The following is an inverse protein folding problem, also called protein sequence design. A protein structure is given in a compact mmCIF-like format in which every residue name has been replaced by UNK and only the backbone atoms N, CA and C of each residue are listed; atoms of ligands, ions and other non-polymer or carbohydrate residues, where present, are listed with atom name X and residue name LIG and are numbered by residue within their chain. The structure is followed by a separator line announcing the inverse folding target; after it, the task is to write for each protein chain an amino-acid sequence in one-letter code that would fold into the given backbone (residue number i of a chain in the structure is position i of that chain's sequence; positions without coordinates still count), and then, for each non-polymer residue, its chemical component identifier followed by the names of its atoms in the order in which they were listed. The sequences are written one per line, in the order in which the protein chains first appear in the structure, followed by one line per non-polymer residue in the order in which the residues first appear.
data_IF_678755017792
#
_entry.id   IF_678755017792
#
_cell.length_a   1.000
_cell.length_b   1.000
_cell.length_c   1.000
_cell.angle_alpha   90.00
_cell.angle_beta   90.00
_cell.angle_gamma   90.00
#
_symmetry.space_group_name_H-M   'P 1'
#
loop_
_entity.id
_entity.type
_entity.pdbx_description
1 polymer ?
#
# COMPACT_ATOMS: atom_id res chain seq x y z
N UNK A 1 2.99 6.64 -22.68
CA UNK A 1 3.77 7.90 -22.04
C UNK A 1 3.28 7.73 -19.95
N UNK A 2 1.86 7.24 -19.73
CA UNK A 2 1.70 6.83 -18.42
C UNK A 2 2.82 6.07 -17.99
N UNK A 3 3.09 4.70 -18.61
CA UNK A 3 4.12 3.34 -17.92
C UNK A 3 5.28 4.19 -17.99
N UNK A 4 5.87 5.13 -18.74
CA UNK A 4 7.21 5.85 -18.72
C UNK A 4 6.94 6.54 -17.57
N UNK A 5 6.54 7.45 -17.40
CA UNK A 5 6.13 8.36 -15.64
C UNK A 5 6.06 7.33 -14.69
N UNK A 6 5.00 6.64 -14.56
CA UNK A 6 5.56 5.70 -13.44
C UNK A 6 6.78 4.70 -13.11
N UNK A 7 7.50 4.77 -14.34
CA UNK A 7 8.46 3.77 -14.25
C UNK A 7 10.17 4.51 -14.18
N UNK A 8 9.69 5.98 -14.39
CA UNK A 8 10.74 7.21 -13.88
C UNK A 8 11.36 7.23 -12.77
N UNK A 9 12.50 7.72 -12.74
CA UNK A 9 13.34 7.54 -11.17
C UNK A 9 12.52 8.66 -10.13
N UNK A 10 12.00 9.35 -10.54
CA UNK A 10 11.05 10.57 -9.96
C UNK A 10 9.83 9.84 -8.76
N UNK A 11 9.12 9.09 -10.11
CA UNK A 11 8.04 7.99 -8.97
C UNK A 11 8.99 7.36 -8.29
N UNK A 12 10.16 6.47 -8.88
CA UNK A 12 10.73 5.38 -8.17
C UNK A 12 11.20 5.75 -6.80
N UNK A 13 11.75 7.06 -7.08
CA UNK A 13 12.40 7.47 -5.83
C UNK A 13 11.16 7.97 -4.27
N UNK A 14 9.59 8.33 -4.53
CA UNK A 14 8.71 8.89 -3.77
C UNK A 14 7.70 7.87 -4.03
N UNK A 15 7.88 6.72 -4.64
CA UNK A 15 6.23 5.89 -4.81
C UNK A 15 6.05 5.42 -3.51
N UNK A 16 6.62 5.15 -2.32
CA UNK A 16 6.85 4.63 -0.95
C UNK A 16 5.88 5.64 -0.09
N UNK A 17 5.78 7.17 -0.25
CA UNK A 17 5.09 7.70 0.40
C UNK A 17 3.34 7.82 -0.03
N UNK A 18 2.92 7.37 -1.34
CA UNK A 18 2.05 6.82 -1.57
C UNK A 18 0.91 5.33 -1.02
N UNK A 19 2.78 4.56 -1.16
CA UNK A 19 2.07 2.81 -0.08
C UNK A 19 1.85 3.45 1.09
N UNK A 20 2.45 4.53 1.98
CA UNK A 20 2.25 4.54 2.84
C UNK A 20 0.62 5.13 3.23
N UNK A 21 0.37 6.10 2.30
CA UNK A 21 -1.45 6.27 2.29
C UNK A 21 -2.30 5.41 2.09
N UNK A 22 -1.96 4.28 1.27
CA UNK A 22 -2.54 3.22 0.69
C UNK A 22 -2.68 2.13 1.83
N UNK A 23 -1.64 1.40 1.86
CA UNK A 23 -1.34 0.56 2.97
C UNK A 23 -0.62 0.57 4.01
N UNK A 24 0.26 1.20 4.49
CA UNK A 24 0.81 1.74 5.21
C UNK A 24 0.33 2.50 6.45
N UNK A 25 1.35 3.17 7.45
CA UNK A 25 0.69 3.72 8.90
C UNK A 25 -0.15 5.33 8.25
N UNK A 26 0.00 5.65 7.49
CA UNK A 26 -1.42 6.74 7.13
C UNK A 26 -2.38 6.59 6.33
N UNK A 27 -2.72 5.31 6.48
CA UNK A 27 -4.04 4.95 5.87
C UNK A 27 -5.00 5.21 7.12
N UNK A 28 -4.49 5.02 8.49
CA UNK A 28 -5.52 5.14 9.17
C UNK A 28 -4.84 6.21 10.20
N UNK A 29 -5.77 6.44 11.67
CA UNK A 29 -5.31 7.14 13.28
C UNK A 29 -4.92 8.53 12.80
N UNK A 30 -4.54 9.28 13.43
CA UNK A 30 -3.93 10.53 13.40
C UNK A 30 -2.93 10.90 12.25
N UNK A 31 -2.41 9.93 11.38
CA UNK A 31 -1.25 10.09 10.45
C UNK A 31 -2.48 9.96 9.59
N UNK A 32 -3.19 9.97 9.39
CA UNK A 32 -4.03 10.16 7.73
C UNK A 32 -5.00 10.96 8.31
N UNK A 33 -5.34 11.77 9.43
CA UNK A 33 -5.65 13.12 9.52
C UNK A 33 -4.95 13.88 8.88
N UNK A 34 -3.46 14.07 9.48
CA UNK A 34 -2.69 14.89 9.35
C UNK A 34 -2.28 15.25 7.50
N UNK A 35 -2.66 13.88 6.96
CA UNK A 35 -2.37 14.04 5.48
C UNK A 35 -3.17 14.12 4.95
N UNK A 36 -4.29 14.39 5.48
CA UNK A 36 -6.06 14.67 4.73
C UNK A 36 -6.71 13.18 3.82
N UNK A 37 -5.96 11.97 4.70
CA UNK A 37 -6.28 10.74 3.77
C UNK A 37 -7.25 10.01 4.77
N UNK A 38 -8.43 10.52 5.44
CA UNK A 38 -9.46 9.98 6.14
C UNK A 38 -10.73 9.93 4.83
N UNK A 39 -11.22 8.53 5.12
CA UNK A 39 -12.34 8.15 4.19
C UNK A 39 -13.58 7.72 5.61
N UNK A 40 -14.61 7.71 4.53
CA UNK A 40 -15.89 6.82 5.25
C UNK A 40 -15.78 5.58 6.32
N UNK A 41 -16.12 5.32 7.41
CA UNK A 41 -15.71 4.11 8.31
C UNK A 41 -15.90 2.58 7.74
N UNK A 42 -17.10 2.70 6.84
CA UNK A 42 -17.85 1.56 5.97
C UNK A 42 -16.60 1.45 4.93
N UNK A 43 -15.67 1.94 4.35
CA UNK A 43 -14.66 1.94 3.32
C UNK A 43 -13.56 0.76 4.17
N UNK A 44 -13.21 0.88 5.80
CA UNK A 44 -12.03 0.26 6.58
C UNK A 44 -12.62 -0.98 6.81
N UNK A 45 -11.54 -2.17 6.65
CA UNK A 45 -11.98 -3.74 7.03
C UNK A 45 -11.93 -3.38 8.61
N UNK A 46 -13.60 -4.41 8.98
CA UNK A 46 -13.45 -4.81 10.47
C UNK A 46 -14.03 -3.50 10.92
N UNK A 47 -14.44 -2.64 10.42
CA UNK A 47 -15.56 -1.32 11.34
C UNK A 47 -16.90 -1.48 11.73
N UNK A 48 -17.36 -2.72 11.07
CA UNK A 48 -18.79 -3.18 11.23
C UNK A 48 -19.01 -4.39 10.82
N UNK A 49 -19.42 -5.11 11.93
CA UNK A 49 -20.03 -6.63 11.59
C UNK A 49 -21.33 -6.58 10.87
N UNK A 50 -21.61 -6.92 9.71
CA UNK A 50 -22.57 -6.99 8.83
C UNK A 50 -23.79 -7.49 9.73
N UNK A 51 -23.03 -8.87 10.29
CA UNK A 51 -24.09 -10.18 10.48
C UNK A 51 -24.76 -9.60 11.75
N UNK A 52 -24.03 -8.53 12.46
CA UNK A 52 -24.82 -8.34 13.70
C UNK A 52 -25.72 -7.18 13.66
N UNK A 53 -26.05 -6.60 12.38
CA UNK A 53 -27.08 -5.42 12.27
C UNK A 53 -28.18 -6.44 12.17
N UNK A 54 -29.35 -5.89 13.04
CA UNK A 54 -30.49 -7.10 13.53
C UNK A 54 -31.83 -6.03 12.48
N UNK A 55 -31.56 -4.79 11.91
CA UNK A 55 -32.30 -4.16 10.91
C UNK A 55 -31.61 -4.26 9.76
N UNK A 56 -32.94 -4.88 8.29
CA UNK A 56 -32.71 -5.65 7.39
C UNK A 56 -32.52 -3.83 6.63
N UNK A 57 -32.80 -2.83 7.06
CA UNK A 57 -32.71 -1.84 5.85
C UNK A 57 -31.23 -1.38 6.10
N UNK A 58 -31.12 -0.76 7.34
CA UNK A 58 -29.86 -0.66 7.92
C UNK A 58 -28.56 -1.37 7.65
N UNK A 59 -28.66 -2.78 7.26
CA UNK A 59 -28.09 -4.08 6.94
C UNK A 59 -28.01 -3.77 5.51
N UNK A 60 -29.10 -3.26 4.87
CA UNK A 60 -29.02 -3.30 3.12
C UNK A 60 -27.70 -1.97 2.97
N UNK A 61 -28.23 -1.08 3.56
CA UNK A 61 -27.68 0.32 3.37
C UNK A 61 -26.10 0.14 3.54
N UNK A 62 -25.93 -0.34 4.29
CA UNK A 62 -23.90 -0.62 5.02
C UNK A 62 -23.98 -1.80 3.80
N UNK A 63 -24.19 -2.91 3.32
CA UNK A 63 -23.83 -3.73 2.45
C UNK A 63 -24.10 -2.38 0.99
N UNK A 64 -24.88 -2.15 0.63
CA UNK A 64 -25.08 -1.04 -0.96
C UNK A 64 -23.83 -0.45 -0.42
N UNK A 65 -23.47 0.38 0.45
CA UNK A 65 -22.20 1.32 0.91
C UNK A 65 -21.05 0.70 0.46
N UNK A 66 -20.67 -0.45 1.24
CA UNK A 66 -19.20 -0.97 0.89
C UNK A 66 -18.93 -1.36 -0.86
N UNK A 67 -20.76 -2.19 -1.55
CA UNK A 67 -20.16 -2.48 -2.46
C UNK A 67 -19.68 -1.42 -3.67
N UNK A 68 -20.59 -0.28 -3.26
CA UNK A 68 -20.88 1.03 -3.91
C UNK A 68 -19.73 2.44 -4.00
N UNK A 69 -19.40 2.46 -2.84
CA UNK A 69 -19.02 3.33 -2.43
C UNK A 69 -17.43 3.54 -2.36
N UNK A 70 -16.26 2.62 -2.84
CA UNK A 70 -15.23 1.62 -2.47
C UNK A 70 -15.04 1.22 -0.87
N UNK A 71 -14.22 0.98 -1.10
CA UNK A 71 -13.41 -0.20 -0.15
C UNK A 71 -11.64 -0.08 0.15
N UNK A 72 -11.12 0.42 1.13
CA UNK A 72 -9.98 0.60 1.49
C UNK A 72 -9.44 -1.10 1.68
N UNK A 73 -7.81 -1.00 1.08
CA UNK A 73 -7.12 -1.88 0.88
C UNK A 73 -6.79 -2.45 2.21
N UNK A 74 -6.79 -3.82 2.46
CA UNK A 74 -6.05 -3.92 4.07
C UNK A 74 -4.63 -3.00 4.35
N UNK A 75 -4.36 -3.01 5.63
CA UNK A 75 -3.28 -1.90 5.91
C UNK A 75 -2.29 -3.12 6.54
N UNK A 76 -0.88 -3.23 5.49
CA UNK A 76 0.02 -3.66 5.68
C UNK A 76 1.23 -3.88 6.87
N UNK A 77 1.13 -2.18 6.59
CA UNK A 77 2.54 -1.82 7.07
C UNK A 77 1.81 -1.09 8.64
N UNK A 78 1.86 -1.35 9.82
CA UNK A 78 0.94 -0.53 10.74
C UNK A 78 1.93 0.42 11.73
N UNK A 79 2.85 -0.06 11.49
CA UNK A 79 3.55 0.97 12.79
C UNK A 79 4.62 1.70 12.04
N UNK A 80 5.59 0.84 10.92
CA UNK A 80 7.01 1.62 10.12
C UNK A 80 6.47 2.06 8.84
N UNK A 81 7.26 3.07 8.44
CA UNK A 81 7.36 3.96 7.13
C UNK A 81 7.75 2.79 6.27
N UNK A 82 7.00 2.92 4.76
CA UNK A 82 7.69 2.14 3.68
C UNK A 82 8.73 2.60 3.61
N UNK A 83 9.93 1.58 2.97
CA UNK A 83 11.03 2.01 3.17
C UNK A 83 11.28 2.55 1.67
N UNK A 84 12.31 3.18 1.30
CA UNK A 84 12.50 3.97 -0.53
C UNK A 84 13.04 2.66 -0.99
N UNK A 85 12.64 2.77 -2.05
CA UNK A 85 13.63 1.86 -3.12
C UNK A 85 15.03 2.23 -3.30
N UNK A 86 15.99 1.09 -3.22
CA UNK A 86 16.85 0.85 -3.38
C UNK A 86 17.55 1.58 -4.57
N UNK A 87 18.22 2.26 -4.39
CA UNK A 87 19.64 3.09 -5.27
C UNK A 87 19.77 1.93 -6.06
N UNK A 88 20.65 2.16 -7.27
CA UNK A 88 21.28 1.89 -8.50
C UNK A 88 22.14 0.73 -7.58
N UNK A 89 23.13 1.31 -6.86
CA UNK A 89 23.66 1.10 -5.89
C UNK A 89 23.89 -0.21 -5.14
N UNK A 90 22.15 -0.19 -4.39
CA UNK A 90 22.46 -1.21 -3.60
C UNK A 90 21.43 -1.99 -4.23
N UNK A 91 20.69 -2.04 -5.23
CA UNK A 91 20.03 -2.77 -5.63
C UNK A 91 20.85 -4.03 -6.09
N UNK A 92 20.28 -5.35 -6.08
CA UNK A 92 20.89 -6.87 -5.83
C UNK A 92 21.69 -6.91 -7.12
N UNK A 93 22.95 -7.12 -7.20
CA UNK A 93 23.34 -7.64 -8.33
C UNK A 93 23.50 -9.03 -8.17
N UNK A 94 23.01 -10.10 -9.61
CA UNK A 94 23.62 -11.06 -9.38
C UNK A 94 25.12 -11.72 -9.52
N UNK A 95 25.18 -12.86 -8.88
CA UNK A 95 26.65 -12.70 -8.25
C UNK A 95 28.00 -12.98 -9.41
N UNK A 96 27.06 -13.22 -11.08
CA UNK A 96 27.64 -13.48 -12.20
C UNK A 96 28.46 -11.67 -12.51
N UNK A 97 28.18 -11.30 -11.83
CA UNK A 97 28.85 -9.97 -12.16
C UNK A 97 29.77 -9.17 -11.50
N UNK A 98 30.07 -10.01 -10.15
CA UNK A 98 31.07 -9.90 -9.61
C UNK A 98 32.80 -10.46 -10.00
N UNK A 99 32.93 -9.36 -10.55
CA UNK A 99 34.62 -10.17 -11.35
C UNK A 99 35.46 -10.60 -9.96
N UNK A 100 35.46 -10.80 -8.69
CA UNK A 100 35.90 -11.38 -7.43
C UNK A 100 35.31 -12.87 -7.62
N UNK A 101 34.55 -13.18 -8.22
CA UNK A 101 34.02 -14.26 -8.29
C UNK A 101 34.31 -15.15 -8.99
N UNK A 102 34.95 -16.44 -9.02
CA UNK A 102 35.62 -17.18 -9.36
C UNK A 102 34.68 -17.91 -10.87
N UNK A 103 34.89 -17.67 -11.81
CA UNK A 103 34.64 -18.50 -13.01
C UNK A 103 33.72 -19.50 -13.01
N UNK A 104 34.13 -20.51 -12.26
CA UNK A 104 33.27 -22.00 -11.94
C UNK A 104 31.93 -22.01 -11.36
N UNK A 105 31.78 -20.66 -10.83
CA UNK A 105 30.28 -20.58 -10.15
C UNK A 105 29.04 -19.55 -11.02
N UNK A 106 29.05 -19.70 -12.40
CA UNK A 106 28.68 -19.15 -12.94
C UNK A 106 27.68 -20.43 -13.86
N UNK A 107 26.61 -20.66 -13.18
CA UNK A 107 25.22 -21.68 -14.10
C UNK A 107 25.05 -21.12 -15.17
#
# INVERSE_FOLDING_TARGET
IQRLAMESEYVSKHINHWIDLIFGYKQRGAEAEKANNVFHYLSYEGTVDIDKITDELERQAAESHIQNFGQTPSQLLIREPHPERNTEEKRWKPLMYNELVPRRLRC
#
